data_IF_101577490104
#
_entry.id   IF_101577490104
#
_cell.length_a   1.000
_cell.length_b   1.000
_cell.length_c   1.000
_cell.angle_alpha   90.00
_cell.angle_beta   90.00
_cell.angle_gamma   90.00
#
_symmetry.space_group_name_H-M   'P 1'
#
loop_
_entity.id
_entity.type
_entity.pdbx_description
1 polymer ?
#
# COMPACT_ATOMS: atom_id res chain seq x y z
N UNK A 1 -7.39 -5.75 15.46
CA UNK A 1 -8.21 -6.78 15.50
C UNK A 1 -7.38 -7.26 16.35
N UNK A 2 -7.95 -8.70 16.99
CA UNK A 2 -6.44 -9.60 17.30
C UNK A 2 -6.16 -10.35 15.89
N UNK A 3 -4.36 -10.28 16.43
CA UNK A 3 -3.63 -10.95 15.04
C UNK A 3 -4.01 -11.93 15.05
N UNK A 4 -4.41 -13.31 14.42
CA UNK A 4 -4.48 -14.87 14.70
C UNK A 4 -2.71 -15.08 14.19
N UNK A 5 -2.71 -16.05 14.85
CA UNK A 5 -1.25 -16.94 15.06
C UNK A 5 -0.85 -16.89 13.29
N UNK A 6 -1.32 -17.24 12.38
CA UNK A 6 -1.38 -17.07 11.19
C UNK A 6 -1.03 -15.60 10.44
N UNK A 7 -1.80 -14.23 11.07
CA UNK A 7 -1.94 -13.48 10.99
C UNK A 7 -0.61 -12.95 11.49
N UNK A 8 0.19 -12.99 12.50
CA UNK A 8 1.81 -12.84 12.76
C UNK A 8 2.68 -13.56 12.17
N UNK A 9 2.57 -14.56 11.47
CA UNK A 9 3.19 -15.39 10.93
C UNK A 9 3.53 -14.62 9.42
N UNK A 10 2.30 -14.24 8.86
CA UNK A 10 2.58 -13.39 7.47
C UNK A 10 2.95 -12.24 7.70
N UNK A 11 2.52 -11.32 8.78
CA UNK A 11 3.56 -10.35 9.45
C UNK A 11 4.91 -10.41 9.47
N UNK A 12 5.60 -11.47 10.31
CA UNK A 12 6.82 -11.85 10.42
C UNK A 12 7.48 -12.20 8.99
N UNK A 13 6.89 -12.89 8.21
CA UNK A 13 7.60 -13.03 6.57
C UNK A 13 7.52 -12.24 5.94
N UNK A 14 6.68 -11.06 6.29
CA UNK A 14 7.04 -9.78 5.48
C UNK A 14 8.15 -8.81 6.05
N UNK A 15 8.27 -9.06 7.23
CA UNK A 15 9.12 -8.22 7.82
C UNK A 15 10.58 -8.64 7.28
N UNK A 16 10.61 -9.85 7.51
CA UNK A 16 11.98 -10.38 6.71
C UNK A 16 12.25 -9.37 5.68
N UNK A 17 11.71 -9.03 5.08
CA UNK A 17 12.34 -8.47 3.59
C UNK A 17 12.21 -7.06 3.72
N UNK A 18 11.00 -6.20 4.36
CA UNK A 18 10.61 -5.25 4.86
C UNK A 18 11.32 -4.21 5.74
N UNK A 19 12.36 -4.89 6.74
CA UNK A 19 13.51 -4.60 7.43
C UNK A 19 14.71 -4.39 6.87
N UNK A 20 15.32 -5.37 6.12
CA UNK A 20 16.29 -5.09 5.37
C UNK A 20 16.02 -3.96 4.57
N UNK A 21 15.20 -3.64 4.36
CA UNK A 21 15.03 -2.55 2.93
C UNK A 21 14.75 -0.94 3.98
N UNK A 22 13.93 -0.98 4.67
CA UNK A 22 13.90 -0.08 5.63
C UNK A 22 15.13 0.53 6.33
N UNK A 23 16.30 -0.32 6.99
CA UNK A 23 17.32 -0.14 7.34
C UNK A 23 18.31 0.56 6.57
N UNK A 24 18.48 0.26 4.82
CA UNK A 24 19.03 0.70 4.09
C UNK A 24 18.45 2.19 3.49
N UNK A 25 17.20 1.99 3.53
CA UNK A 25 16.76 3.55 2.99
C UNK A 25 16.38 4.37 4.12
N UNK A 26 16.69 4.10 5.84
CA UNK A 26 16.99 4.59 6.79
C UNK A 26 18.48 5.10 6.54
N UNK A 27 19.29 4.79 6.71
CA UNK A 27 20.70 5.25 6.51
C UNK A 27 20.79 6.22 5.09
N UNK A 28 20.05 5.57 4.01
CA UNK A 28 20.99 6.77 2.69
C UNK A 28 19.83 7.98 2.97
N UNK A 29 18.58 7.98 3.71
CA UNK A 29 18.32 9.24 3.95
C UNK A 29 19.13 10.01 4.79
N UNK A 30 19.43 9.54 6.03
CA UNK A 30 20.27 10.13 6.97
C UNK A 30 21.91 10.43 5.94
N UNK A 31 22.06 9.74 5.49
CA UNK A 31 23.45 9.90 4.22
C UNK A 31 23.08 11.30 3.40
N UNK A 32 21.46 11.50 3.07
CA UNK A 32 21.28 13.02 2.42
C UNK A 32 20.49 12.75 0.81
N UNK A 33 20.49 11.69 0.85
CA UNK A 33 19.96 11.28 -0.12
C UNK A 33 18.53 10.87 0.02
N UNK A 34 17.69 12.32 -0.16
CA UNK A 34 16.31 12.85 0.67
C UNK A 34 15.31 11.73 -0.23
N UNK A 35 15.47 11.66 -1.35
CA UNK A 35 14.38 11.17 -2.43
C UNK A 35 14.71 9.61 -2.36
N UNK A 36 15.97 9.41 -2.52
CA UNK A 36 16.13 7.76 -2.53
C UNK A 36 15.79 7.14 -1.24
N UNK A 37 16.04 7.66 -0.05
CA UNK A 37 15.84 7.16 0.94
C UNK A 37 14.39 7.19 1.75
N UNK A 38 14.27 8.01 1.29
CA UNK A 38 12.22 8.40 1.27
C UNK A 38 11.66 7.31 1.03
N UNK A 39 11.94 6.73 -0.21
CA UNK A 39 11.48 6.34 -1.77
C UNK A 39 11.38 4.84 -0.90
N UNK A 40 13.05 3.86 -0.42
CA UNK A 40 12.87 3.36 0.00
C UNK A 40 12.47 3.26 1.21
N UNK A 41 12.32 3.79 2.13
CA UNK A 41 11.37 3.99 3.36
C UNK A 41 10.18 3.47 2.97
N UNK A 42 9.42 4.48 2.12
CA UNK A 42 7.96 3.96 1.78
C UNK A 42 7.34 3.02 1.10
N UNK A 43 8.57 2.02 0.27
CA UNK A 43 8.36 0.81 -0.10
C UNK A 43 8.27 0.04 1.12
N UNK A 44 9.28 -0.36 2.00
CA UNK A 44 9.49 -0.54 3.07
C UNK A 44 8.00 -1.02 4.01
N UNK A 45 7.49 0.27 4.12
CA UNK A 45 5.87 0.83 4.69
C UNK A 45 5.53 -0.01 4.19
N UNK A 46 4.81 -0.12 2.78
CA UNK A 46 4.39 -0.42 1.99
C UNK A 46 4.39 -1.74 1.32
N UNK A 47 5.30 -2.39 1.60
CA UNK A 47 5.53 -3.82 1.78
C UNK A 47 4.64 -4.57 3.09
N UNK A 48 4.25 -3.83 4.06
CA UNK A 48 3.66 -4.55 5.39
C UNK A 48 2.26 -3.73 5.05
N UNK A 49 1.95 -2.86 4.56
CA UNK A 49 0.40 -2.38 4.54
C UNK A 49 -0.26 -2.62 3.61
N UNK A 50 0.41 -2.80 2.77
CA UNK A 50 -0.52 -3.15 0.97
C UNK A 50 -0.98 -4.46 1.07
N UNK A 51 -0.52 -5.36 1.48
CA UNK A 51 -1.42 -6.70 1.68
C UNK A 51 -1.90 -6.32 3.13
N UNK A 52 -3.57 -6.86 3.96
CA UNK A 52 -3.97 -5.97 4.38
C UNK A 52 -5.19 -5.06 3.57
N UNK A 53 -4.55 -3.89 2.93
CA UNK A 53 -5.28 -3.02 2.29
C UNK A 53 -6.00 -3.72 0.88
N UNK A 54 -5.31 -4.07 0.42
CA UNK A 54 -5.74 -4.70 -0.84
C UNK A 54 -5.79 -5.96 -0.70
N UNK A 55 -5.39 -7.10 -0.16
CA UNK A 55 -6.13 -8.19 0.26
C UNK A 55 -7.38 -8.67 0.60
N UNK A 56 -8.42 -7.25 0.85
CA UNK A 56 -9.86 -7.74 1.11
C UNK A 56 -10.39 -7.84 0.01
N UNK A 57 -10.77 -8.79 -0.45
CA UNK A 57 -11.16 -9.72 -2.02
C UNK A 57 -12.14 -8.92 -2.66
N UNK A 58 -13.08 -7.92 -1.73
CA UNK A 58 -14.12 -7.78 -2.01
C UNK A 58 -14.10 -6.33 -2.86
N UNK A 59 -13.15 -5.61 -1.76
CA UNK A 59 -13.81 -3.35 -1.86
C UNK A 59 -12.31 -3.00 -3.13
N UNK A 60 -11.89 -4.08 -4.07
CA UNK A 60 -11.37 -3.13 -4.58
C UNK A 60 -11.55 -3.48 -6.25
N UNK A 61 -12.37 -4.66 -6.72
CA UNK A 61 -12.99 -4.90 -8.11
C UNK A 61 -13.87 -4.19 -7.58
N UNK A 62 -14.96 -4.30 -6.89
CA UNK A 62 -16.29 -3.02 -6.37
C UNK A 62 -15.89 -1.97 -7.06
N UNK A 63 -15.57 -1.33 -6.63
CA UNK A 63 -14.75 0.15 -6.01
C UNK A 63 -14.40 0.65 -7.97
N UNK A 64 -13.67 -0.40 -8.37
CA UNK A 64 -13.03 0.02 -9.70
C UNK A 64 -14.12 -0.01 -10.59
N UNK A 65 -15.02 -1.12 -10.62
CA UNK A 65 -15.93 -1.48 -11.15
C UNK A 65 -17.47 -0.18 -11.37
N UNK A 66 -17.65 0.28 -9.59
CA UNK A 66 -18.39 1.48 -9.55
C UNK A 66 -17.60 3.26 -10.21
N UNK A 67 -16.50 2.89 -10.39
CA UNK A 67 -15.88 3.87 -10.80
C UNK A 67 -15.93 4.48 -12.25
N UNK A 68 -16.04 3.19 -13.36
CA UNK A 68 -16.41 2.47 -14.42
C UNK A 68 -17.47 3.00 -15.04
N UNK A 69 -18.44 2.63 -13.73
CA UNK A 69 -19.64 2.60 -14.26
C UNK A 69 -20.57 3.85 -13.80
N UNK A 70 -20.03 4.62 -12.99
CA UNK A 70 -20.15 6.46 -12.37
C UNK A 70 -19.67 7.24 -13.54
N UNK A 71 -18.56 7.13 -14.05
CA UNK A 71 -17.96 7.70 -15.10
C UNK A 71 -19.05 7.27 -16.38
N UNK A 72 -19.03 6.36 -16.99
CA UNK A 72 -20.19 5.42 -18.06
C UNK A 72 -21.40 6.46 -17.86
N UNK A 73 -21.96 6.75 -16.90
CA UNK A 73 -23.77 7.24 -16.26
C UNK A 73 -23.41 8.62 -16.65
N UNK A 74 -22.08 9.47 -15.93
CA UNK A 74 -22.26 10.84 -16.31
C UNK A 74 -21.70 11.35 -17.63
N UNK A 75 -22.81 11.50 -18.39
CA UNK A 75 -22.72 12.28 -19.74
C UNK A 75 -23.97 12.45 -20.04
N UNK A 76 -24.55 14.36 -20.11
CA UNK A 76 -23.17 15.34 -20.06
C UNK A 76 -24.62 16.54 -19.68
N UNK A 77 -25.30 16.58 -18.27
CA UNK A 77 -26.23 17.40 -17.85
C UNK A 77 -25.75 18.71 -17.00
N UNK A 78 -24.28 19.08 -17.05
CA UNK A 78 -24.05 19.75 -16.06
C UNK A 78 -23.73 21.43 -16.77
N UNK A 79 -24.36 21.76 -17.67
CA UNK A 79 -24.50 22.86 -18.13
C UNK A 79 -25.86 23.66 -18.11
N UNK A 80 -26.23 24.53 -16.48
CA UNK A 80 -27.00 25.67 -16.70
C UNK A 80 -26.51 26.25 -15.67
#
# INVERSE_FOLDING_TARGET
>A
MRLGILGTIQLAATLIFAVPVGVYGLNTLLDGQQILGGGLLAVAVLMVVLPHYLTTPTDIPAKVGESVVGKVVKTPDDEE
#
